data_IF_369170748009
#
_entry.id   IF_369170748009
#
_cell.length_a   1.000
_cell.length_b   1.000
_cell.length_c   1.000
_cell.angle_alpha   90.00
_cell.angle_beta   90.00
_cell.angle_gamma   90.00
#
_symmetry.space_group_name_H-M   'P 1'
#
loop_
_entity.id
_entity.type
_entity.pdbx_description
1 polymer ?
#
# COMPACT_ATOMS: atom_id res chain seq x y z
N UNK A 1 28.04 -24.84 -32.67
CA UNK A 1 29.09 -23.20 -32.57
C UNK A 1 28.31 -22.19 -32.70
N UNK A 2 28.26 -21.50 -31.88
CA UNK A 2 27.75 -19.94 -31.78
C UNK A 2 27.93 -19.60 -32.77
N UNK A 3 27.34 -18.14 -33.06
CA UNK A 3 27.66 -16.79 -32.70
C UNK A 3 26.55 -15.71 -32.70
N UNK A 4 26.37 -15.43 -32.50
CA UNK A 4 25.29 -13.32 -31.92
C UNK A 4 24.61 -13.34 -32.68
N UNK A 5 23.07 -12.97 -32.47
CA UNK A 5 22.37 -11.75 -32.84
C UNK A 5 21.93 -11.29 -31.62
N UNK A 6 22.89 -9.87 -31.10
CA UNK A 6 22.77 -8.67 -30.60
C UNK A 6 21.53 -8.03 -31.18
N UNK A 7 20.60 -8.77 -30.49
CA UNK A 7 19.52 -7.55 -30.11
C UNK A 7 19.86 -6.25 -29.21
N UNK A 8 20.49 -5.29 -29.78
CA UNK A 8 20.55 -4.10 -28.62
C UNK A 8 19.27 -3.95 -28.49
N UNK A 9 18.33 -4.12 -27.43
CA UNK A 9 16.98 -3.38 -26.77
C UNK A 9 17.41 -2.25 -26.44
N UNK A 10 17.23 -0.85 -27.48
CA UNK A 10 16.97 0.92 -26.91
C UNK A 10 16.19 1.01 -26.31
N UNK A 11 15.91 0.52 -24.92
CA UNK A 11 14.54 1.59 -24.38
C UNK A 11 14.61 3.20 -24.61
N UNK A 12 13.69 3.15 -25.65
CA UNK A 12 13.39 4.62 -25.46
C UNK A 12 12.56 5.14 -24.74
N UNK A 13 13.16 6.40 -23.81
CA UNK A 13 12.43 6.92 -22.99
C UNK A 13 12.30 8.39 -23.14
N UNK A 14 10.53 8.33 -23.69
CA UNK A 14 9.80 9.49 -23.98
C UNK A 14 9.60 10.42 -22.66
N UNK A 15 9.91 11.05 -22.57
CA UNK A 15 9.84 12.55 -21.38
C UNK A 15 8.54 13.59 -22.11
N UNK A 16 7.79 13.30 -21.28
CA UNK A 16 6.76 14.72 -22.23
C UNK A 16 6.56 15.60 -21.04
N UNK A 17 6.97 16.86 -20.94
CA UNK A 17 6.80 17.53 -20.10
C UNK A 17 5.84 18.77 -20.38
N UNK A 18 4.42 18.10 -19.59
CA UNK A 18 3.58 19.56 -19.44
C UNK A 18 3.35 20.56 -18.38
N UNK A 19 3.44 21.54 -19.03
CA UNK A 19 3.15 22.93 -18.21
C UNK A 19 2.05 23.58 -18.13
N UNK A 20 1.35 23.79 -17.20
CA UNK A 20 -0.26 24.17 -17.20
C UNK A 20 -0.33 25.22 -16.51
N UNK A 21 -0.60 26.30 -16.82
CA UNK A 21 -0.50 27.92 -15.98
C UNK A 21 -2.05 28.23 -16.01
N UNK A 22 -2.84 28.72 -14.74
CA UNK A 22 -4.06 28.99 -14.87
C UNK A 22 -3.60 30.10 -13.08
N UNK A 23 -3.10 30.96 -13.23
CA UNK A 23 -3.54 31.96 -12.31
C UNK A 23 -2.43 31.92 -11.70
N UNK A 24 -1.03 32.60 -11.49
CA UNK A 24 0.06 32.72 -9.89
C UNK A 24 0.53 31.42 -9.44
N UNK A 25 0.44 30.47 -10.64
CA UNK A 25 1.46 29.53 -10.29
C UNK A 25 1.32 28.60 -11.80
N UNK A 26 2.72 28.11 -11.81
CA UNK A 26 3.00 27.29 -12.97
C UNK A 26 2.96 26.06 -12.26
N UNK A 27 1.96 24.84 -12.56
CA UNK A 27 2.09 23.29 -12.29
C UNK A 27 2.92 22.78 -13.32
N UNK A 28 4.31 22.02 -12.74
CA UNK A 28 4.87 21.30 -13.94
C UNK A 28 4.57 19.70 -13.85
N UNK A 29 4.23 18.89 -14.74
CA UNK A 29 3.54 17.44 -14.57
C UNK A 29 4.39 16.90 -15.28
N UNK A 30 5.63 16.18 -15.33
CA UNK A 30 6.57 14.91 -16.06
C UNK A 30 5.86 14.20 -16.31
N UNK A 31 5.27 13.43 -17.25
CA UNK A 31 5.12 11.93 -17.13
C UNK A 31 6.35 11.18 -18.15
N UNK A 32 6.84 10.19 -17.60
CA UNK A 32 7.45 9.05 -17.96
C UNK A 32 6.84 7.87 -18.39
N UNK A 33 7.18 7.45 -20.14
CA UNK A 33 6.64 6.79 -20.48
C UNK A 33 7.83 5.92 -20.83
N UNK A 34 7.96 4.29 -20.13
CA UNK A 34 8.91 3.44 -20.59
C UNK A 34 8.47 2.56 -21.19
N UNK A 35 9.15 2.51 -22.43
CA UNK A 35 8.02 0.91 -23.44
C UNK A 35 9.30 0.20 -24.07
N UNK A 36 9.39 -1.00 -23.74
CA UNK A 36 10.26 -1.91 -24.06
C UNK A 36 9.93 -1.78 -25.35
N UNK A 37 9.25 -2.19 -26.12
CA UNK A 37 9.16 -2.46 -27.60
C UNK A 37 8.38 -1.84 -28.40
N UNK A 38 8.02 -0.66 -28.24
CA UNK A 38 7.42 -0.06 -29.09
C UNK A 38 8.08 0.15 -30.23
N UNK A 39 7.88 -0.04 -31.11
CA UNK A 39 8.01 -0.16 -32.67
C UNK A 39 7.99 1.28 -33.17
N UNK A 40 8.35 1.89 -34.73
CA UNK A 40 8.40 2.80 -34.91
C UNK A 40 7.56 4.03 -35.34
N UNK A 41 6.04 3.12 -35.19
CA UNK A 41 4.77 3.94 -35.30
C UNK A 41 4.25 3.57 -34.21
N UNK A 42 4.52 4.37 -33.06
CA UNK A 42 3.34 5.04 -32.29
C UNK A 42 3.07 6.09 -31.87
N UNK A 43 1.56 6.65 -32.60
CA UNK A 43 1.16 7.71 -32.35
C UNK A 43 0.32 8.73 -31.09
N UNK A 44 0.49 9.65 -30.64
CA UNK A 44 0.09 10.15 -29.18
C UNK A 44 -1.51 10.82 -29.74
N UNK A 45 -2.36 10.63 -28.98
CA UNK A 45 -3.61 11.74 -29.19
C UNK A 45 -3.55 12.20 -27.72
N UNK A 46 -3.63 13.75 -27.36
CA UNK A 46 -4.73 14.23 -26.88
C UNK A 46 -5.92 14.94 -27.10
N UNK A 47 -7.13 14.21 -25.67
CA UNK A 47 -8.17 15.32 -25.79
C UNK A 47 -7.91 16.52 -25.14
N UNK A 48 -8.59 16.94 -25.15
CA UNK A 48 -8.89 18.46 -24.27
C UNK A 48 -9.48 17.85 -22.14
N UNK A 49 -10.14 16.81 -22.10
CA UNK A 49 -9.88 16.25 -21.08
C UNK A 49 -9.07 15.17 -20.59
N UNK A 50 -8.38 15.33 -19.54
CA UNK A 50 -6.42 14.52 -18.57
C UNK A 50 -7.15 13.18 -19.28
N UNK A 51 -7.04 12.40 -20.29
CA UNK A 51 -7.02 11.05 -20.46
C UNK A 51 -6.05 10.92 -21.12
N UNK A 52 -5.02 10.12 -20.99
CA UNK A 52 -3.65 9.66 -21.88
C UNK A 52 -3.90 8.50 -22.45
N UNK A 53 -4.64 8.24 -23.55
CA UNK A 53 -5.12 7.02 -24.17
C UNK A 53 -3.73 6.21 -25.56
N UNK A 54 -2.59 5.55 -24.66
CA UNK A 54 -1.81 4.96 -25.52
C UNK A 54 -2.93 4.18 -26.40
N UNK A 55 -3.03 4.21 -27.69
CA UNK A 55 -3.18 3.51 -28.83
C UNK A 55 -1.74 2.50 -29.33
N UNK A 56 -1.44 1.54 -28.23
CA UNK A 56 -0.92 0.43 -29.43
C UNK A 56 -1.40 -0.31 -29.48
N UNK A 57 -1.47 0.15 -31.28
CA UNK A 57 -1.32 -0.74 -32.58
C UNK A 57 -1.50 -2.38 -32.45
N UNK A 58 -2.30 -2.97 -32.27
CA UNK A 58 -2.21 -4.68 -32.09
C UNK A 58 -1.34 -5.84 -31.68
N UNK A 59 -0.66 -5.43 -30.45
CA UNK A 59 -0.09 -6.35 -29.85
C UNK A 59 -0.52 -6.44 -28.59
N UNK A 60 -1.08 -7.93 -28.47
CA UNK A 60 -1.80 -8.55 -27.09
C UNK A 60 -1.12 -8.13 -25.68
N UNK A 61 0.44 -8.15 -25.92
CA UNK A 61 1.31 -7.69 -24.71
C UNK A 61 1.27 -6.57 -24.30
N UNK A 62 0.82 -6.06 -24.75
CA UNK A 62 0.74 -4.40 -24.13
C UNK A 62 -0.07 -3.79 -23.41
N UNK A 63 0.21 -4.08 -22.59
CA UNK A 63 -0.82 -3.07 -21.23
C UNK A 63 -0.51 -2.27 -21.12
N UNK A 64 -1.68 -1.47 -21.02
CA UNK A 64 -1.72 0.16 -20.69
C UNK A 64 -1.86 0.44 -19.23
N UNK A 65 -0.75 1.16 -18.84
CA UNK A 65 -0.30 1.56 -17.46
C UNK A 65 -1.15 2.60 -17.23
N UNK A 66 -2.65 2.68 -16.88
CA UNK A 66 -3.19 3.54 -17.13
C UNK A 66 -3.13 4.21 -15.56
N UNK A 67 -2.17 5.50 -15.66
CA UNK A 67 -2.32 6.37 -14.34
C UNK A 67 -3.49 6.82 -13.81
N UNK A 68 -3.84 6.33 -12.65
CA UNK A 68 -5.36 6.48 -11.93
C UNK A 68 -6.19 6.56 -12.43
N UNK A 69 -6.84 5.14 -12.02
CA UNK A 69 -8.25 5.14 -12.45
C UNK A 69 -8.67 3.68 -11.04
N UNK A 70 -10.14 4.05 -10.12
CA UNK A 70 -10.17 3.31 -9.34
C UNK A 70 -10.41 1.82 -9.49
N UNK A 71 -9.71 1.20 -9.31
CA UNK A 71 -9.30 0.00 -9.54
C UNK A 71 -10.73 -1.18 -8.79
N UNK A 72 -11.81 -0.87 -9.35
CA UNK A 72 -12.65 -1.81 -8.90
C UNK A 72 -12.70 -3.47 -9.37
N UNK A 73 -11.93 -3.76 -8.83
CA UNK A 73 -12.02 -5.49 -8.86
C UNK A 73 -10.25 -5.63 -9.26
N UNK A 74 -8.98 -5.34 -8.80
CA UNK A 74 -7.98 -6.41 -8.80
C UNK A 74 -8.40 -8.35 -8.55
N UNK A 75 -8.48 -8.87 -9.94
CA UNK A 75 -8.34 -9.81 -10.12
C UNK A 75 -6.86 -10.60 -9.02
N UNK A 76 -7.30 -10.40 -7.49
CA UNK A 76 -5.75 -10.96 -7.15
C UNK A 76 -4.79 -12.23 -7.90
N UNK A 77 -3.83 -12.70 -8.32
CA UNK A 77 -3.12 -13.46 -8.58
C UNK A 77 -3.56 -14.63 -7.33
N UNK A 78 -3.76 -15.96 -7.73
CA UNK A 78 -3.96 -16.74 -6.73
C UNK A 78 -3.24 -16.65 -5.44
N UNK A 79 -1.92 -16.61 -5.57
CA UNK A 79 -1.00 -16.25 -4.48
C UNK A 79 -1.40 -14.96 -3.29
N UNK A 80 -2.14 -13.56 -4.35
CA UNK A 80 -2.49 -12.60 -3.79
C UNK A 80 -3.95 -12.51 -2.57
N UNK A 81 -4.80 -13.80 -3.27
CA UNK A 81 -5.79 -14.09 -2.95
C UNK A 81 -5.89 -14.81 -1.87
N UNK A 82 -4.62 -16.08 -1.70
CA UNK A 82 -4.51 -16.85 -0.30
C UNK A 82 -3.39 -15.34 0.20
N UNK A 83 -3.12 -14.71 0.21
CA UNK A 83 -2.49 -13.70 1.45
C UNK A 83 -3.63 -12.63 2.20
N UNK A 84 -4.65 -12.47 1.14
CA UNK A 84 -5.74 -11.32 1.79
C UNK A 84 -6.50 -12.72 2.55
N UNK A 85 -6.71 -13.98 2.11
CA UNK A 85 -7.68 -14.88 3.03
C UNK A 85 -7.05 -14.80 3.92
N UNK A 86 -6.01 -15.17 4.34
CA UNK A 86 -4.78 -15.46 4.87
C UNK A 86 -4.94 -13.99 6.57
N UNK A 87 -4.52 -12.92 5.59
CA UNK A 87 -5.09 -11.82 6.29
C UNK A 87 -6.50 -11.49 6.79
N UNK A 88 -7.39 -11.85 6.42
CA UNK A 88 -8.86 -11.41 6.97
C UNK A 88 -9.01 -12.48 7.85
N UNK A 89 -8.50 -13.99 7.71
CA UNK A 89 -8.41 -14.48 9.25
C UNK A 89 -7.54 -14.09 10.52
N UNK A 90 -6.14 -13.65 10.23
CA UNK A 90 -5.84 -12.66 10.80
C UNK A 90 -6.77 -11.64 11.84
N UNK A 91 -6.97 -10.52 11.29
CA UNK A 91 -7.75 -9.62 11.79
C UNK A 91 -9.12 -9.63 12.60
N UNK A 92 -9.61 -10.82 12.18
CA UNK A 92 -10.59 -11.66 13.26
C UNK A 92 -10.53 -12.11 14.28
N UNK A 93 -9.16 -12.18 14.47
CA UNK A 93 -8.89 -13.03 15.88
C UNK A 93 -9.09 -11.97 17.25
N UNK A 94 -9.50 -12.22 18.52
CA UNK A 94 -10.00 -11.75 19.12
C UNK A 94 -8.66 -10.35 19.50
N UNK A 95 -7.63 -11.40 19.84
CA UNK A 95 -6.73 -9.84 20.35
C UNK A 95 -6.14 -9.33 19.66
N UNK A 96 -6.57 -8.89 18.01
CA UNK A 96 -6.71 -8.06 17.10
C UNK A 96 -8.03 -7.00 17.70
N UNK A 97 -8.98 -8.14 17.40
CA UNK A 97 -10.21 -7.05 17.37
C UNK A 97 -10.47 -6.41 18.73
N UNK A 98 -9.99 -6.85 20.25
CA UNK A 98 -9.75 -6.40 21.34
C UNK A 98 -8.95 -5.19 21.46
N UNK A 99 -7.73 -5.29 20.89
CA UNK A 99 -6.39 -4.05 20.97
C UNK A 99 -7.45 -2.60 20.40
N UNK A 100 -8.13 -3.31 18.92
CA UNK A 100 -8.69 -2.02 17.94
C UNK A 100 -9.49 -1.23 19.20
N UNK A 101 -10.41 -2.14 19.71
CA UNK A 101 -11.64 -1.36 20.43
C UNK A 101 -10.96 -0.82 21.54
N UNK A 102 -10.20 -1.28 22.30
CA UNK A 102 -9.42 -0.86 23.40
C UNK A 102 -9.01 0.81 23.04
N UNK A 103 -8.14 0.64 21.60
CA UNK A 103 -7.64 1.78 21.53
C UNK A 103 -8.53 2.81 20.57
N UNK A 104 -9.61 2.26 20.08
CA UNK A 104 -10.77 3.87 19.56
C UNK A 104 -11.18 4.18 20.70
N UNK A 105 -11.88 3.16 21.77
CA UNK A 105 -12.20 3.69 22.87
C UNK A 105 -11.89 4.47 23.91
N UNK A 106 -10.36 4.57 24.24
CA UNK A 106 -9.21 5.39 24.58
C UNK A 106 -9.20 6.65 23.87
N UNK A 107 -8.96 6.89 22.47
CA UNK A 107 -9.29 7.98 21.82
C UNK A 107 -10.36 8.67 21.28
N UNK A 108 -11.68 7.99 21.90
CA UNK A 108 -12.75 8.61 21.75
C UNK A 108 -13.59 9.00 22.45
N UNK A 109 -12.52 9.22 24.13
CA UNK A 109 -12.92 9.75 25.05
C UNK A 109 -12.48 11.18 25.68
N UNK A 110 -11.67 11.19 24.32
CA UNK A 110 -11.26 13.09 24.57
C UNK A 110 -11.78 13.87 23.12
N UNK A 111 -11.57 14.60 22.78
CA UNK A 111 -12.57 15.74 21.96
C UNK A 111 -10.95 15.63 20.92
N UNK A 112 -11.56 16.08 19.03
CA UNK A 112 -10.81 15.92 18.39
C UNK A 112 -9.26 16.66 18.70
N UNK A 113 -9.86 18.13 18.96
CA UNK A 113 -8.81 19.16 19.19
C UNK A 113 -7.17 18.52 19.88
N UNK A 114 -7.87 17.53 21.02
CA UNK A 114 -6.66 16.95 22.10
C UNK A 114 -6.21 15.78 21.28
N UNK A 115 -7.21 15.16 20.86
CA UNK A 115 -6.96 13.95 19.73
C UNK A 115 -5.00 14.29 19.08
N UNK A 116 -5.63 15.44 17.93
CA UNK A 116 -4.43 15.78 17.26
C UNK A 116 -3.57 16.48 17.61
N UNK A 117 -3.53 17.26 18.61
CA UNK A 117 -2.41 18.00 19.57
C UNK A 117 -1.43 16.31 20.08
N UNK A 118 -2.22 15.60 20.78
CA UNK A 118 -1.40 14.19 21.12
C UNK A 118 -0.71 13.66 20.06
N UNK A 119 -1.40 13.04 18.76
CA UNK A 119 -0.76 12.76 17.32
C UNK A 119 0.44 13.34 17.13
N UNK A 120 0.03 14.64 17.11
CA UNK A 120 1.58 15.41 16.28
C UNK A 120 2.76 15.77 17.36
N UNK A 121 2.33 15.12 18.73
CA UNK A 121 3.72 14.62 19.96
C UNK A 121 3.68 13.78 19.56
N UNK A 122 3.04 12.78 19.50
CA UNK A 122 3.75 11.06 19.15
C UNK A 122 4.27 11.35 17.89
N UNK A 123 4.27 11.58 17.14
CA UNK A 123 4.78 11.91 15.84
C UNK A 123 5.92 12.71 15.59
N UNK A 124 6.38 13.74 16.29
CA UNK A 124 7.11 14.29 16.60
C UNK A 124 8.19 13.49 17.14
N UNK A 125 8.18 12.82 18.19
CA UNK A 125 8.58 11.62 19.40
C UNK A 125 8.97 10.50 18.35
N UNK A 126 8.20 9.86 17.19
CA UNK A 126 8.13 8.77 16.26
C UNK A 126 9.38 9.26 15.52
N UNK A 127 9.47 10.64 14.59
CA UNK A 127 10.44 11.05 13.89
C UNK A 127 12.15 11.27 14.20
N UNK A 128 12.06 11.49 15.72
CA UNK A 128 13.35 12.84 15.95
C UNK A 128 13.47 11.33 16.93
N UNK A 129 13.34 10.16 17.35
CA UNK A 129 14.26 9.55 18.04
C UNK A 129 14.72 8.01 17.06
N UNK A 130 16.00 8.19 17.41
CA UNK A 130 16.92 7.34 16.68
C UNK A 130 16.64 5.96 17.44
N UNK A 131 16.37 5.76 18.99
CA UNK A 131 16.20 4.45 19.74
C UNK A 131 14.77 4.72 20.17
N UNK A 132 14.35 3.10 20.14
CA UNK A 132 12.84 3.27 20.51
C UNK A 132 12.47 3.44 21.79
N UNK A 133 11.81 5.03 21.84
CA UNK A 133 11.39 5.05 23.43
C UNK A 133 10.25 4.17 23.91
N UNK A 134 9.64 5.17 25.57
CA UNK A 134 8.92 3.66 25.83
C UNK A 134 7.36 4.12 25.00
N UNK A 135 6.73 5.20 24.23
CA UNK A 135 5.59 4.85 23.25
C UNK A 135 6.26 4.10 22.53
N UNK A 136 7.00 3.86 21.29
CA UNK A 136 7.33 3.04 20.77
C UNK A 136 7.70 2.08 21.17
N UNK A 137 7.81 1.37 21.93
CA UNK A 137 8.09 0.00 22.82
C UNK A 137 6.85 -0.19 23.20
N UNK A 138 6.05 0.17 23.81
CA UNK A 138 4.52 0.14 24.04
C UNK A 138 3.87 -0.46 22.69
N UNK A 139 4.01 0.50 21.76
CA UNK A 139 3.18 -0.16 20.16
C UNK A 139 4.37 -1.18 19.36
N UNK A 140 5.67 -1.61 19.71
CA UNK A 140 5.99 -2.63 18.29
C UNK A 140 6.15 -3.85 19.46
N UNK A 141 6.32 -3.70 21.15
CA UNK A 141 6.68 -4.80 21.79
C UNK A 141 5.40 -5.03 22.70
N UNK A 142 3.99 -5.61 21.93
CA UNK A 142 2.95 -5.98 22.72
C UNK A 142 2.69 -7.30 22.36
N UNK A 143 1.61 -7.75 22.55
CA UNK A 143 1.33 -9.38 22.41
C UNK A 143 0.24 -8.77 20.74
N UNK A 144 -0.34 -8.06 20.98
CA UNK A 144 -0.89 -7.92 19.12
C UNK A 144 0.47 -7.87 18.16
N UNK A 145 1.48 -6.88 18.53
CA UNK A 145 2.71 -7.09 17.28
C UNK A 145 3.66 -7.73 17.21
N UNK A 146 3.49 -9.19 18.75
CA UNK A 146 4.23 -9.90 18.56
C UNK A 146 2.88 -11.24 17.83
N UNK A 147 2.01 -10.89 17.43
CA UNK A 147 1.06 -12.11 16.82
C UNK A 147 1.15 -11.60 15.27
N UNK A 148 1.25 -10.44 14.93
CA UNK A 148 1.49 -9.60 13.60
C UNK A 148 3.21 -9.78 13.23
N UNK A 149 3.95 -10.26 14.19
CA UNK A 149 5.27 -10.97 13.53
C UNK A 149 5.06 -12.06 13.28
N UNK A 150 4.05 -13.17 13.99
CA UNK A 150 4.29 -14.02 13.69
C UNK A 150 3.87 -14.67 12.47
N UNK A 151 2.99 -13.61 12.47
CA UNK A 151 2.45 -14.07 10.91
C UNK A 151 2.88 -13.55 9.49
N UNK A 152 3.86 -12.64 9.79
CA UNK A 152 4.92 -12.28 8.57
C UNK A 152 5.22 -13.42 7.66
N UNK A 153 5.43 -15.08 7.86
CA UNK A 153 5.43 -15.89 7.41
C UNK A 153 4.38 -16.91 7.81
N UNK A 154 3.51 -16.99 6.72
CA UNK A 154 2.37 -18.18 7.23
C UNK A 154 2.41 -19.33 5.97
N UNK A 155 2.35 -19.86 6.78
CA UNK A 155 2.71 -21.55 5.97
C UNK A 155 1.28 -21.57 4.93
N UNK A 156 1.09 -22.40 3.85
CA UNK A 156 -0.06 -21.83 2.79
C UNK A 156 0.34 -24.02 2.30
N UNK A 157 -0.68 -24.67 2.49
CA UNK A 157 -0.86 -25.58 1.83
C UNK A 157 -0.49 -25.70 0.29
N UNK A 158 -0.97 -24.44 -0.42
CA UNK A 158 -1.50 -23.89 -2.27
C UNK A 158 -0.08 -23.29 -2.42
N UNK A 159 0.94 -22.64 -1.62
CA UNK A 159 1.92 -22.16 -2.71
C UNK A 159 3.45 -22.03 -1.18
N UNK A 160 4.33 -21.75 -1.58
CA UNK A 160 5.39 -21.74 -0.57
C UNK A 160 5.01 -20.63 0.72
N UNK A 161 5.82 -20.55 1.53
CA UNK A 161 5.70 -19.67 2.63
C UNK A 161 5.11 -18.55 2.33
N UNK A 162 4.11 -18.12 2.57
CA UNK A 162 3.60 -16.86 2.35
C UNK A 162 3.78 -15.94 3.52
N UNK A 163 5.16 -14.77 2.88
CA UNK A 163 6.01 -13.97 3.59
C UNK A 163 5.45 -12.35 2.84
N UNK A 164 5.33 -11.80 4.54
CA UNK A 164 5.34 -10.40 4.55
C UNK A 164 6.42 -9.24 5.05
N UNK A 165 7.01 -8.30 4.63
CA UNK A 165 7.71 -7.70 5.31
C UNK A 165 7.26 -6.65 6.10
N UNK A 166 6.11 -6.55 6.30
CA UNK A 166 5.51 -5.58 7.52
C UNK A 166 4.34 -5.65 7.37
N UNK A 167 3.55 -5.52 8.66
CA UNK A 167 2.06 -5.42 9.32
C UNK A 167 2.02 -4.27 10.08
N UNK A 168 1.21 -3.26 9.26
CA UNK A 168 0.65 -2.06 10.26
C UNK A 168 -0.63 -2.10 10.43
N UNK A 169 -1.26 -2.12 11.63
CA UNK A 169 -2.76 -2.08 12.67
C UNK A 169 -2.62 -0.84 12.94
N UNK A 170 -3.62 0.03 12.33
CA UNK A 170 -4.25 1.32 12.78
C UNK A 170 -5.43 1.12 13.26
N UNK A 171 -6.05 2.52 14.08
CA UNK A 171 -6.98 2.45 15.01
C UNK A 171 -8.41 3.65 13.80
N UNK A 172 -9.25 3.66 14.03
CA UNK A 172 -10.25 4.41 13.42
C UNK A 172 -9.51 5.56 13.02
N UNK A 173 -8.49 6.29 13.99
CA UNK A 173 -8.19 7.55 13.92
C UNK A 173 -7.05 7.71 12.91
N UNK A 174 -6.28 6.08 12.64
CA UNK A 174 -4.95 6.39 11.86
C UNK A 174 -4.01 5.98 12.69
N UNK A 175 -3.86 6.32 14.08
CA UNK A 175 -2.98 5.85 14.99
C UNK A 175 -2.49 4.31 15.13
N UNK A 176 -0.82 3.99 15.28
CA UNK A 176 -0.64 3.08 15.30
C UNK A 176 -1.17 2.60 16.42
N UNK A 177 -1.76 1.06 16.48
CA UNK A 177 -1.63 -0.15 17.66
C UNK A 177 -0.41 -1.10 17.55
N UNK A 178 -0.66 -1.38 16.90
CA UNK A 178 0.77 -2.55 16.71
C UNK A 178 0.87 -2.33 15.38
N UNK A 179 2.63 -3.10 15.15
CA UNK A 179 3.38 -2.92 13.93
C UNK A 179 4.52 -3.62 14.68
N UNK A 180 4.95 -4.73 13.19
CA UNK A 180 5.54 -5.80 13.12
C UNK A 180 7.39 -4.88 12.88
N UNK A 181 7.36 -3.90 12.28
CA UNK A 181 8.91 -3.41 12.67
C UNK A 181 8.58 -1.92 12.68
N UNK A 182 9.61 -0.86 12.74
CA UNK A 182 9.13 0.53 12.97
C UNK A 182 9.07 1.06 11.65
N UNK A 183 7.97 1.86 11.73
CA UNK A 183 7.43 2.56 10.63
C UNK A 183 8.34 4.00 10.91
N UNK A 184 8.47 4.81 9.84
CA UNK A 184 8.75 6.20 9.10
C UNK A 184 7.61 7.32 10.10
N UNK A 185 6.66 6.82 10.67
CA UNK A 185 5.58 8.01 11.00
C UNK A 185 4.63 7.02 11.84
N UNK A 186 3.87 7.50 12.91
CA UNK A 186 3.01 6.92 13.88
C UNK A 186 1.73 7.26 13.38
N UNK A 187 1.36 8.34 12.72
CA UNK A 187 0.47 8.64 12.19
C UNK A 187 0.06 8.40 10.96
N UNK A 188 -0.61 7.45 10.98
CA UNK A 188 -1.30 6.83 9.42
C UNK A 188 -2.29 7.47 8.49
N UNK A 189 -2.94 8.21 9.33
CA UNK A 189 -4.24 8.75 8.57
C UNK A 189 -3.90 9.94 7.38
N UNK A 190 -2.86 9.74 7.33
CA UNK A 190 -2.04 11.01 5.94
C UNK A 190 -1.75 9.87 4.76
N UNK A 191 -1.40 9.32 5.06
CA UNK A 191 -1.04 8.12 3.83
C UNK A 191 -2.83 7.45 2.83
N UNK A 192 -2.35 7.78 1.79
CA UNK A 192 -3.09 7.64 0.95
C UNK A 192 -3.75 6.04 1.14
N UNK A 193 -3.08 5.39 1.04
CA UNK A 193 -3.85 3.86 1.46
C UNK A 193 -4.53 3.91 2.33
N UNK A 194 -4.38 4.60 3.58
CA UNK A 194 -4.99 4.79 5.02
C UNK A 194 -6.54 5.40 4.40
N UNK A 195 -6.70 6.64 3.84
CA UNK A 195 -7.89 7.09 3.34
C UNK A 195 -8.37 6.41 2.64
N UNK A 196 -7.71 5.95 1.01
CA UNK A 196 -8.58 5.20 0.30
C UNK A 196 -9.49 4.24 1.24
N UNK A 197 -8.93 3.06 2.16
CA UNK A 197 -9.67 1.97 2.94
C UNK A 197 -10.69 2.95 3.85
N UNK A 198 -10.73 3.87 4.45
CA UNK A 198 -10.78 4.56 5.13
C UNK A 198 -12.70 5.20 4.89
N UNK A 199 -12.17 5.72 3.73
CA UNK A 199 -13.43 6.31 2.90
C UNK A 199 -14.27 5.25 1.56
N UNK A 200 -13.49 4.15 1.83
CA UNK A 200 -14.19 2.43 1.16
C UNK A 200 -15.81 2.23 1.87
N UNK A 201 -16.84 1.84 1.09
CA UNK A 201 -17.91 2.22 1.35
C UNK A 201 -17.86 0.68 1.85
N UNK A 202 -17.75 -0.38 0.33
CA UNK A 202 -17.79 -1.22 0.56
C UNK A 202 -16.56 -2.19 1.42
N UNK A 203 -15.39 -1.81 2.22
CA UNK A 203 -14.73 -2.75 2.58
C UNK A 203 -13.91 -3.58 1.88
N UNK A 204 -13.94 -3.17 0.45
CA UNK A 204 -13.14 -4.33 -0.04
C UNK A 204 -11.50 -4.50 -0.36
N UNK A 205 -11.02 -5.29 0.23
CA UNK A 205 -9.21 -5.42 0.69
C UNK A 205 -9.17 -5.08 -1.11
N UNK A 206 -7.87 -4.07 -1.32
CA UNK A 206 -7.38 -3.58 -2.62
C UNK A 206 -6.00 -3.89 -1.95
N UNK A 207 -4.95 -3.53 -3.04
CA UNK A 207 -3.77 -3.94 -3.61
C UNK A 207 -3.36 -2.22 -3.77
N UNK A 208 -2.22 -1.85 -3.76
CA UNK A 208 -1.16 -0.37 -4.24
C UNK A 208 -0.24 -1.58 -5.23
N UNK A 209 -0.14 -0.23 -6.53
CA UNK A 209 0.93 -0.94 -6.94
C UNK A 209 2.43 -1.17 -6.77
N UNK A 210 3.03 -2.16 -6.98
CA UNK A 210 4.52 -2.16 -6.51
C UNK A 210 5.40 -1.29 -6.19
N UNK A 211 6.11 -0.61 -5.59
CA UNK A 211 6.74 0.35 -5.17
C UNK A 211 7.75 0.22 -4.15
N UNK A 212 8.86 0.55 -3.78
CA UNK A 212 10.12 0.58 -3.20
C UNK A 212 9.45 0.97 -1.50
N UNK A 213 9.36 0.23 -0.80
CA UNK A 213 8.94 0.43 0.46
C UNK A 213 9.98 0.92 1.59
N UNK A 214 10.53 2.11 2.12
CA UNK A 214 11.38 2.55 2.91
C UNK A 214 11.29 1.87 4.55
N UNK A 215 10.36 1.40 4.93
CA UNK A 215 10.23 1.19 6.11
C UNK A 215 10.79 -0.81 6.07
N UNK A 216 10.18 -1.55 5.30
CA UNK A 216 10.37 -2.78 4.79
C UNK A 216 11.63 -2.88 4.02
N UNK A 217 12.74 -2.05 3.76
CA UNK A 217 13.83 -1.76 2.67
C UNK A 217 13.37 -3.03 1.37
N UNK A 218 12.07 -2.84 0.96
CA UNK A 218 11.72 -3.95 -0.10
C UNK A 218 11.07 -2.99 -1.07
N UNK A 219 11.32 -3.57 -2.65
CA UNK A 219 9.54 -3.52 -3.27
C UNK A 219 8.41 -4.18 -3.10
N UNK A 220 7.46 -3.52 -2.59
CA UNK A 220 6.21 -4.13 -1.82
C UNK A 220 5.06 -3.94 -2.43
N UNK A 221 3.97 -4.69 -2.82
CA UNK A 221 3.00 -4.58 -2.96
C UNK A 221 2.31 -4.25 -1.57
N UNK A 222 1.34 -3.27 -1.38
CA UNK A 222 0.78 -3.41 0.13
C UNK A 222 -0.50 -3.92 -0.25
N UNK A 223 -1.18 -4.75 0.78
CA UNK A 223 -2.29 -5.37 0.90
C UNK A 223 -2.89 -4.55 1.73
N UNK A 224 -4.33 -4.15 1.65
CA UNK A 224 -4.69 -3.45 2.55
C UNK A 224 -6.49 -4.19 3.03
N UNK A 225 -6.74 -4.37 3.85
CA UNK A 225 -7.68 -4.70 4.93
C UNK A 225 -8.17 -4.02 5.52
N UNK A 226 -9.86 -3.23 5.31
CA UNK A 226 -10.42 -2.33 6.35
C UNK A 226 -11.35 -3.61 7.42
N UNK A 227 -10.92 -3.08 8.16
CA UNK A 227 -11.35 -4.08 8.97
C UNK A 227 -12.75 -3.65 10.40
N UNK A 228 -13.51 -4.12 9.76
CA UNK A 228 -15.00 -4.39 10.81
C UNK A 228 -14.98 -5.23 12.25
N UNK A 229 -15.55 -4.80 13.09
CA UNK A 229 -15.97 -5.33 14.09
C UNK A 229 -16.75 -6.49 14.30
N UNK A 230 -16.21 -7.46 14.67
CA UNK A 230 -16.69 -8.71 14.11
C UNK A 230 -18.01 -8.68 14.99
N UNK A 231 -19.13 -8.55 16.24
CA UNK A 231 -20.12 -8.02 16.52
C UNK A 231 -20.65 -7.24 15.79
N UNK A 232 -20.63 -6.18 16.18
CA UNK A 232 -21.06 -4.72 15.49
C UNK A 232 -21.55 -4.70 13.52
N UNK A 233 -20.05 -5.11 13.13
CA UNK A 233 -20.03 -5.01 11.75
C UNK A 233 -19.22 -3.28 11.46
N UNK A 234 -19.49 -2.56 12.67
CA UNK A 234 -18.85 -0.94 12.84
C UNK A 234 -17.30 -1.11 12.11
N UNK A 235 -16.59 -0.11 11.58
CA UNK A 235 -15.05 -0.20 11.23
C UNK A 235 -14.13 0.53 12.22
N UNK A 236 -13.47 -0.61 12.47
CA UNK A 236 -12.53 -0.26 13.89
C UNK A 236 -11.08 0.15 13.71
N UNK A 237 -10.55 -0.41 12.16
CA UNK A 237 -9.81 0.12 12.12
C UNK A 237 -9.13 -0.57 11.09
N UNK A 238 -7.66 -0.52 10.14
CA UNK A 238 -7.31 -0.66 8.75
C UNK A 238 -5.72 -1.73 9.33
N UNK A 239 -5.68 -2.83 8.42
CA UNK A 239 -4.43 -3.23 8.53
C UNK A 239 -3.80 -2.78 6.93
N UNK A 240 -2.57 -2.64 7.26
CA UNK A 240 -1.55 -2.71 5.99
C UNK A 240 -0.94 -3.54 5.86
N UNK A 241 -0.37 -4.34 5.20
CA UNK A 241 0.51 -5.98 4.86
C UNK A 241 1.62 -5.79 3.73
N UNK A 242 2.74 -5.16 3.85
CA UNK A 242 3.66 -5.23 2.64
C UNK A 242 3.74 -6.57 2.35
N UNK A 243 4.02 -6.84 1.34
CA UNK A 243 4.33 -8.36 0.35
C UNK A 243 5.17 -7.73 -0.75
N UNK A 244 6.48 -8.43 -0.35
CA UNK A 244 7.14 -8.46 -1.66
C UNK A 244 6.94 -8.63 -2.65
N UNK A 245 7.21 -7.61 -3.98
CA UNK A 245 6.21 -7.51 -5.35
C UNK A 245 7.41 -9.36 -6.23
N UNK A 246 8.72 -9.91 -6.14
CA UNK A 246 8.74 -10.82 -6.03
C UNK A 246 8.40 -12.13 -6.19
N UNK A 247 7.18 -11.96 -4.75
CA UNK A 247 6.59 -13.20 -4.26
C UNK A 247 5.43 -13.30 -5.09
N UNK A 248 4.39 -12.11 -5.43
CA UNK A 248 3.29 -11.98 -5.85
C UNK A 248 3.22 -12.18 -7.52
N UNK A 249 4.13 -12.29 -8.14
CA UNK A 249 4.70 -12.26 -9.46
C UNK A 249 5.58 -13.41 -9.90
N UNK A 250 5.67 -14.65 -9.31
CA UNK A 250 6.75 -15.29 -9.44
C UNK A 250 5.85 -16.28 -10.50
N UNK A 251 6.30 -16.44 -11.54
CA UNK A 251 5.46 -17.13 -12.62
C UNK A 251 5.85 -19.07 -11.95
N UNK A 252 4.86 -19.43 -12.06
CA UNK A 252 4.47 -21.06 -11.59
C UNK A 252 5.29 -21.84 -12.29
#
# INVERSE_FOLDING_TARGET
MSVNNTNNLRNTVIVIVLATGIGFGVSITAYFIICEDCGPLSQIFFDNDVSLEIICSNDPTCRSLDNSTEIDGYNFTPIGQEKINLLKELVRQPIIQNALNLSNEKDSHISDDVRIQIYIQREKEWINSKELTPLMKSIIHNDVSDSLRDNLIIQSDNFDNVTFGEHILTNVYGGNVAISVKTDNYDQSRDDWWQQAFYDKDGRPFARQCEFDSSAEIFSEDLIIKIKDNESGEFIGILNSATPCDVLYKPS
#
